data_IF_647852315922
#
_entry.id   IF_647852315922
#
_cell.length_a   1.000
_cell.length_b   1.000
_cell.length_c   1.000
_cell.angle_alpha   90.00
_cell.angle_beta   90.00
_cell.angle_gamma   90.00
#
_symmetry.space_group_name_H-M   'P 1'
#
loop_
_entity.id
_entity.type
_entity.pdbx_description
1 polymer ?
#
# COMPACT_ATOMS: atom_id res chain seq x y z
N UNK A 1 -7.41 25.05 16.76
CA UNK A 1 -7.70 26.01 15.68
C UNK A 1 -6.99 24.76 14.63
N UNK A 2 -6.62 23.41 14.96
CA UNK A 2 -6.58 22.30 13.82
C UNK A 2 -7.79 21.72 13.79
N UNK A 3 -8.83 21.53 14.50
CA UNK A 3 -10.10 21.11 14.40
C UNK A 3 -11.08 21.89 13.13
N UNK A 4 -10.73 22.89 12.61
CA UNK A 4 -11.77 23.41 12.01
C UNK A 4 -11.22 23.21 10.50
N UNK A 5 -10.32 22.75 10.23
CA UNK A 5 -9.44 21.91 8.86
C UNK A 5 -10.69 21.06 8.54
N UNK A 6 -11.20 20.14 8.94
CA UNK A 6 -11.58 19.00 8.46
C UNK A 6 -13.27 19.37 8.52
N UNK A 7 -13.84 20.19 7.94
CA UNK A 7 -15.20 20.97 7.58
C UNK A 7 -15.31 20.78 5.85
N UNK A 8 -16.70 19.80 5.63
CA UNK A 8 -16.83 19.24 4.60
C UNK A 8 -16.66 20.40 3.51
N UNK A 9 -16.87 21.97 3.28
CA UNK A 9 -16.18 22.79 2.46
C UNK A 9 -15.01 23.04 2.02
N UNK A 10 -13.77 22.42 2.53
CA UNK A 10 -12.62 22.38 2.60
C UNK A 10 -12.56 21.69 1.53
N UNK A 11 -13.30 20.63 1.22
CA UNK A 11 -13.20 19.67 -0.06
C UNK A 11 -12.93 20.41 -1.47
N UNK A 12 -13.50 21.40 -1.48
CA UNK A 12 -13.58 21.90 -3.20
C UNK A 12 -12.90 23.28 -2.66
N UNK A 13 -12.22 23.44 -1.86
CA UNK A 13 -11.70 24.97 -1.80
C UNK A 13 -10.06 24.98 -3.02
N UNK A 14 -10.25 26.20 -3.85
CA UNK A 14 -9.37 26.29 -5.08
C UNK A 14 -7.77 26.17 -4.10
N UNK A 15 -7.60 26.49 -2.59
CA UNK A 15 -6.46 26.25 -2.01
C UNK A 15 -5.67 25.41 -1.52
N UNK A 16 -7.16 24.27 -1.16
CA UNK A 16 -6.88 22.61 -0.73
C UNK A 16 -6.24 22.11 -2.09
N UNK A 17 -6.61 22.46 -3.29
CA UNK A 17 -6.06 21.87 -4.79
C UNK A 17 -4.65 22.31 -5.19
N UNK A 18 -4.80 23.65 -4.86
CA UNK A 18 -3.09 24.40 -4.83
C UNK A 18 -2.15 23.36 -3.60
N UNK A 19 -2.43 23.48 -2.90
CA UNK A 19 -1.61 22.45 -1.79
C UNK A 19 -1.48 21.35 -2.08
N UNK A 20 -2.63 20.50 -2.36
CA UNK A 20 -2.25 18.82 -2.99
C UNK A 20 -1.65 19.22 -4.47
N UNK A 21 -1.81 19.64 -4.81
CA UNK A 21 -0.73 20.21 -6.20
C UNK A 21 0.39 20.34 -5.89
N UNK A 22 0.82 21.35 -5.05
CA UNK A 22 2.61 21.99 -4.60
C UNK A 22 3.12 20.34 -3.79
N UNK A 23 2.05 19.51 -3.20
CA UNK A 23 2.28 18.66 -1.96
C UNK A 23 2.67 17.33 -2.84
N UNK A 24 2.13 16.98 -4.01
CA UNK A 24 2.23 16.09 -4.73
C UNK A 24 3.51 16.47 -6.04
N UNK A 25 3.40 17.10 -6.47
CA UNK A 25 4.60 17.86 -7.08
C UNK A 25 5.88 17.45 -6.12
N UNK A 26 6.23 17.95 -5.33
CA UNK A 26 7.26 18.14 -4.53
C UNK A 26 7.24 16.59 -3.91
N UNK A 27 6.87 15.90 -3.77
CA UNK A 27 6.86 14.24 -3.29
C UNK A 27 6.90 13.42 -4.93
N UNK A 28 6.36 13.87 -5.82
CA UNK A 28 6.76 13.18 -6.93
C UNK A 28 8.53 13.12 -7.67
N UNK A 29 8.77 14.24 -7.50
CA UNK A 29 10.00 14.95 -7.57
C UNK A 29 11.12 14.52 -6.30
N UNK A 30 10.85 13.81 -5.15
CA UNK A 30 11.63 13.20 -4.20
C UNK A 30 11.62 12.09 -4.39
N UNK A 31 10.20 11.09 -4.60
CA UNK A 31 10.31 10.11 -5.06
C UNK A 31 10.95 9.44 -6.37
N UNK A 32 11.18 10.12 -7.34
CA UNK A 32 12.05 10.00 -8.58
C UNK A 32 13.13 9.83 -8.48
N UNK A 33 14.10 11.18 -7.29
CA UNK A 33 15.44 11.50 -6.70
C UNK A 33 16.23 10.33 -5.80
N UNK A 34 15.09 9.85 -5.18
CA UNK A 34 15.16 8.57 -4.89
C UNK A 34 15.32 6.84 -5.48
N UNK A 35 14.63 7.44 -6.72
CA UNK A 35 14.67 6.33 -7.55
C UNK A 35 13.46 5.10 -6.70
N UNK A 36 12.84 5.55 -6.06
CA UNK A 36 11.89 4.41 -5.98
C UNK A 36 10.51 4.87 -6.74
N UNK A 37 10.64 5.42 -7.79
CA UNK A 37 9.98 5.67 -8.54
C UNK A 37 10.13 5.89 -10.18
N UNK A 38 9.79 5.58 -11.53
CA UNK A 38 10.89 5.89 -12.66
C UNK A 38 9.44 6.96 -13.31
N UNK A 39 9.49 7.61 -14.13
CA UNK A 39 8.92 9.26 -14.60
C UNK A 39 7.47 8.47 -14.69
N UNK A 40 6.98 7.13 -15.75
CA UNK A 40 5.75 6.93 -15.82
C UNK A 40 5.28 6.42 -14.21
N UNK A 41 5.64 5.96 -12.71
CA UNK A 41 5.39 5.73 -11.53
C UNK A 41 5.07 7.22 -11.11
N UNK A 42 5.77 7.99 -11.30
CA UNK A 42 5.32 9.33 -10.51
C UNK A 42 4.62 9.72 -11.08
N UNK A 43 3.93 9.76 -12.28
CA UNK A 43 3.03 10.61 -13.02
C UNK A 43 1.37 9.69 -12.19
N UNK A 44 1.40 8.39 -12.35
CA UNK A 44 0.94 7.25 -11.61
C UNK A 44 0.82 7.60 -9.66
N UNK A 45 1.88 7.42 -9.28
CA UNK A 45 1.53 8.12 -7.82
C UNK A 45 1.54 9.40 -7.61
N UNK A 46 1.74 10.19 -8.68
CA UNK A 46 1.14 12.19 -8.48
C UNK A 46 -0.28 11.71 -8.36
N UNK A 47 -0.95 11.15 -9.19
CA UNK A 47 -2.93 11.10 -9.52
C UNK A 47 -3.15 10.59 -8.24
N UNK A 48 -2.63 9.16 -7.62
CA UNK A 48 -2.71 8.93 -6.64
C UNK A 48 -2.83 9.85 -5.10
N UNK A 49 -1.49 10.11 -5.54
CA UNK A 49 -1.12 11.49 -4.08
C UNK A 49 -1.86 12.47 -4.37
N UNK A 50 -2.37 12.95 -5.35
CA UNK A 50 -3.21 13.97 -5.54
C UNK A 50 -4.74 13.82 -4.99
N UNK A 51 -5.02 12.74 -5.56
CA UNK A 51 -6.73 12.08 -4.84
C UNK A 51 -6.98 11.88 -3.37
N UNK A 52 -5.75 11.17 -2.88
CA UNK A 52 -6.12 10.66 -1.39
C UNK A 52 -5.70 12.66 -0.66
N UNK A 53 -4.84 13.18 -1.08
CA UNK A 53 -4.89 14.85 -0.42
C UNK A 53 -5.84 15.64 -0.64
N UNK A 54 -6.30 16.08 -1.72
CA UNK A 54 -7.50 16.54 -1.97
C UNK A 54 -9.04 15.89 -1.58
N UNK A 55 -9.10 14.54 -1.00
CA UNK A 55 -10.15 13.96 -0.81
C UNK A 55 -10.47 13.94 0.56
N UNK A 56 -8.91 13.31 1.00
CA UNK A 56 -8.85 12.89 2.48
C UNK A 56 -7.91 13.52 3.30
N UNK A 57 -7.25 14.72 2.57
CA UNK A 57 -6.70 15.51 3.44
C UNK A 57 -5.44 14.99 3.82
N UNK A 58 -4.46 15.93 4.36
CA UNK A 58 -2.79 15.56 5.12
C UNK A 58 -2.51 14.39 5.89
N UNK A 59 -3.28 13.46 6.76
CA UNK A 59 -3.15 12.33 6.75
C UNK A 59 -3.20 11.51 6.34
N UNK A 60 -4.43 11.31 4.80
CA UNK A 60 -4.16 10.22 3.84
C UNK A 60 -2.65 10.38 2.91
N UNK A 61 -2.10 11.71 3.08
CA UNK A 61 -0.50 11.98 2.71
C UNK A 61 0.17 11.51 3.08
N UNK A 62 0.36 11.66 4.32
CA UNK A 62 1.49 11.49 5.39
C UNK A 62 1.14 9.71 5.62
N UNK A 63 -0.16 9.04 5.36
CA UNK A 63 0.10 7.69 5.57
C UNK A 63 0.47 7.27 4.16
N UNK A 64 0.12 7.74 3.25
CA UNK A 64 1.09 7.05 1.65
C UNK A 64 2.79 7.43 1.73
N UNK A 65 3.18 8.90 2.47
CA UNK A 65 4.57 9.20 2.26
C UNK A 65 5.00 7.47 3.35
N UNK A 66 4.50 7.64 4.34
CA UNK A 66 5.23 6.71 5.28
C UNK A 66 5.34 5.46 4.65
N UNK A 67 3.80 4.89 3.74
CA UNK A 67 4.07 3.44 3.49
C UNK A 67 5.27 3.64 2.22
N UNK A 68 5.27 4.51 1.52
CA UNK A 68 6.48 4.91 0.07
C UNK A 68 7.85 4.78 0.99
N UNK A 69 8.12 5.69 2.61
CA UNK A 69 9.22 5.35 2.97
C UNK A 69 9.64 3.54 3.35
N UNK A 70 8.41 3.33 3.83
CA UNK A 70 8.94 1.54 4.51
C UNK A 70 9.20 0.48 3.00
N UNK A 71 8.27 0.91 2.61
CA UNK A 71 8.64 0.19 1.02
C UNK A 71 9.80 0.34 0.36
N UNK A 72 10.33 1.41 0.44
CA UNK A 72 11.48 1.95 -0.42
C UNK A 72 12.75 1.91 0.32
N UNK A 73 12.86 1.67 2.09
CA UNK A 73 14.12 1.30 2.71
C UNK A 73 13.56 -0.53 3.00
N UNK A 74 12.59 -1.11 3.11
CA UNK A 74 12.62 -2.62 2.95
C UNK A 74 13.28 -2.82 1.35
N UNK A 75 12.97 -2.56 0.22
CA UNK A 75 13.63 -2.15 -1.20
C UNK A 75 15.02 -2.55 -1.30
N UNK A 76 15.64 -1.20 -0.79
CA UNK A 76 17.26 -1.08 -0.49
C UNK A 76 17.20 -2.20 0.27
N UNK A 77 17.15 -2.61 1.31
CA UNK A 77 17.39 -3.78 2.43
C UNK A 77 18.01 -5.16 2.17
N UNK A 78 19.74 -4.95 1.62
CA UNK A 78 19.83 -6.31 0.82
C UNK A 78 20.18 -6.04 -0.92
N UNK A 79 19.96 -4.83 -1.01
CA UNK A 79 19.77 -4.78 -2.68
C UNK A 79 20.80 -5.59 -3.79
N UNK A 80 21.90 -5.54 -3.12
CA UNK A 80 23.14 -6.41 -3.79
C UNK A 80 22.70 -7.39 -4.36
N UNK A 81 22.47 -7.99 -2.75
CA UNK A 81 22.40 -9.81 -2.66
C UNK A 81 21.23 -10.23 -3.24
N UNK A 82 19.70 -9.57 -3.32
CA UNK A 82 18.53 -9.58 -4.00
C UNK A 82 18.82 -9.31 -6.07
N UNK A 83 19.58 -8.96 -6.16
CA UNK A 83 20.06 -8.55 -7.53
C UNK A 83 20.60 -9.53 -8.23
N UNK A 84 21.96 -10.41 -7.32
CA UNK A 84 22.48 -11.58 -7.50
C UNK A 84 21.41 -12.46 -7.99
N UNK A 85 20.08 -12.54 -7.35
CA UNK A 85 19.60 -13.79 -7.53
C UNK A 85 18.51 -13.04 -8.26
N UNK A 86 18.44 -12.31 -8.87
CA UNK A 86 16.92 -11.78 -9.99
C UNK A 86 16.36 -11.11 -9.27
N UNK A 87 16.30 -10.95 -8.10
CA UNK A 87 14.73 -10.52 -7.23
C UNK A 87 14.51 -9.48 -6.96
N UNK A 88 16.27 -8.27 -7.50
CA UNK A 88 15.62 -7.35 -6.98
C UNK A 88 14.86 -6.45 -7.97
N UNK A 89 14.13 -5.20 -7.14
CA UNK A 89 13.97 -4.24 -8.11
C UNK A 89 14.50 -3.35 -9.17
N UNK A 90 14.03 -2.91 -10.31
CA UNK A 90 14.39 -2.10 -11.31
C UNK A 90 15.48 -0.68 -10.74
N UNK A 91 16.35 -0.40 -11.11
CA UNK A 91 17.27 0.88 -10.47
C UNK A 91 16.78 2.04 -10.77
N UNK A 92 15.41 2.18 -11.62
CA UNK A 92 14.81 3.13 -11.76
C UNK A 92 13.86 3.07 -11.22
N UNK A 93 13.52 2.07 -10.26
CA UNK A 93 12.38 2.29 -9.70
C UNK A 93 10.88 1.70 -10.70
N UNK A 94 10.00 2.04 -9.07
CA UNK A 94 8.50 1.52 -9.88
C UNK A 94 7.95 2.35 -10.99
N UNK A 95 7.37 1.28 -11.74
CA UNK A 95 6.75 1.34 -12.57
C UNK A 95 4.98 2.27 -12.64
N UNK A 96 4.59 2.69 -13.78
CA UNK A 96 3.21 3.03 -13.52
C UNK A 96 2.26 1.73 -13.34
N UNK A 97 2.54 0.79 -13.98
CA UNK A 97 1.39 -0.76 -13.54
C UNK A 97 1.73 -1.01 -12.35
N UNK A 98 2.98 -1.07 -11.49
CA UNK A 98 2.84 -1.86 -10.58
C UNK A 98 2.46 -0.84 -9.63
N UNK A 99 2.65 0.82 -9.69
CA UNK A 99 1.86 1.84 -8.74
C UNK A 99 0.60 1.61 -8.41
N UNK A 100 0.19 1.91 -9.48
CA UNK A 100 -1.44 1.49 -10.58
C UNK A 100 -2.04 0.23 -9.21
N UNK A 101 -1.31 -0.86 -9.85
CA UNK A 101 -2.24 -2.30 -8.81
C UNK A 101 -1.94 -1.74 -7.25
N UNK A 102 -0.34 -1.32 -6.62
CA UNK A 102 -1.07 -1.31 -4.88
C UNK A 102 -1.56 0.02 -4.65
N UNK A 103 -1.94 1.32 -5.26
CA UNK A 103 -2.59 2.61 -5.10
C UNK A 103 -4.05 2.60 -5.70
N UNK A 104 -4.23 2.13 -6.66
CA UNK A 104 -6.08 2.58 -7.49
C UNK A 104 -6.90 2.44 -6.70
N UNK A 105 -6.75 1.29 -5.58
CA UNK A 105 -8.01 1.04 -4.74
C UNK A 105 -7.89 2.18 -3.37
N UNK A 106 -6.96 2.86 -3.31
CA UNK A 106 -7.06 3.51 -1.91
C UNK A 106 -6.90 5.03 -2.53
N UNK A 107 -6.78 5.25 -3.61
CA UNK A 107 -7.12 6.64 -4.67
C UNK A 107 -8.53 6.47 -4.54
N UNK A 108 -9.22 5.62 -4.88
CA UNK A 108 -10.93 5.43 -5.77
C UNK A 108 -11.25 5.28 -3.96
N UNK A 109 -11.15 4.64 -3.39
CA UNK A 109 -11.84 4.55 -2.03
C UNK A 109 -11.50 6.54 -1.38
N UNK A 110 -10.67 7.04 -1.38
CA UNK A 110 -10.51 8.21 -0.96
C UNK A 110 -11.25 9.33 -1.82
N UNK A 111 -11.46 9.18 -3.32
CA UNK A 111 -12.58 9.82 -3.98
C UNK A 111 -13.71 9.64 -3.60
N UNK A 112 -14.16 8.49 -3.65
CA UNK A 112 -15.42 8.40 -3.07
C UNK A 112 -15.60 8.93 -1.60
N UNK A 113 -14.94 8.73 -0.61
CA UNK A 113 -14.69 9.42 0.42
C UNK A 113 -15.40 10.72 0.35
N UNK A 114 -14.54 11.51 -0.02
CA UNK A 114 -14.38 12.77 -0.95
C UNK A 114 -15.71 13.28 -1.66
N UNK A 115 -16.47 12.61 -2.18
CA UNK A 115 -17.72 12.90 -3.08
C UNK A 115 -18.70 12.64 -2.27
N UNK A 116 -19.02 11.66 -0.97
CA UNK A 116 -20.27 11.13 -0.27
C UNK A 116 -19.99 11.40 1.04
N UNK A 117 -18.98 11.51 1.77
CA UNK A 117 -18.54 12.17 3.30
C UNK A 117 -18.41 10.94 4.16
N UNK A 118 -18.71 9.58 3.37
CA UNK A 118 -18.98 8.80 4.56
C UNK A 118 -17.83 7.94 4.29
N UNK A 119 -17.41 7.75 6.26
CA UNK A 119 -16.24 7.53 6.21
C UNK A 119 -15.69 6.34 6.43
N UNK A 120 -16.83 4.89 5.78
CA UNK A 120 -16.50 3.61 5.65
C UNK A 120 -15.15 3.89 4.55
N UNK A 121 -15.07 4.64 3.60
CA UNK A 121 -14.28 4.81 2.24
C UNK A 121 -12.98 4.91 3.12
N UNK A 122 -12.77 5.55 4.30
CA UNK A 122 -11.51 5.83 4.87
C UNK A 122 -10.96 4.71 5.29
N UNK A 123 -11.93 4.15 5.89
CA UNK A 123 -11.43 2.49 6.62
C UNK A 123 -11.01 1.72 5.10
N UNK A 124 -11.65 1.49 4.30
CA UNK A 124 -11.08 0.67 3.20
C UNK A 124 -10.02 1.15 2.15
N UNK A 125 -9.94 2.62 2.29
CA UNK A 125 -8.68 3.26 1.76
C UNK A 125 -7.56 3.25 2.45
N UNK A 126 -7.34 2.85 3.70
CA UNK A 126 -6.60 2.90 4.75
C UNK A 126 -5.82 1.19 4.62
N UNK A 127 -7.11 0.40 4.71
CA UNK A 127 -6.56 -1.12 4.76
C UNK A 127 -6.31 -1.31 3.29
N UNK A 128 -6.43 -0.65 2.29
CA UNK A 128 -5.53 -0.69 0.96
C UNK A 128 -3.93 -0.64 0.95
N UNK A 129 -3.88 0.66 1.48
CA UNK A 129 -3.19 1.13 1.68
C UNK A 129 -1.81 0.17 2.90
N UNK A 130 -2.60 -0.35 4.10
CA UNK A 130 -1.92 -0.97 4.85
C UNK A 130 -1.49 -2.64 3.81
N UNK A 131 -2.14 -3.27 3.29
CA UNK A 131 -2.10 -4.10 2.30
C UNK A 131 -0.91 -3.69 1.49
N UNK A 132 -0.69 -3.09 0.80
CA UNK A 132 0.29 -2.78 0.12
C UNK A 132 1.82 -2.25 0.73
N UNK A 133 1.49 -1.59 1.77
CA UNK A 133 2.72 -1.85 2.86
C UNK A 133 3.13 -3.35 3.09
N UNK A 134 2.23 -4.80 3.57
CA UNK A 134 2.37 -5.19 4.33
C UNK A 134 3.03 -6.55 3.35
N UNK A 135 2.53 -6.45 2.16
CA UNK A 135 2.67 -7.36 1.01
C UNK A 135 4.53 -6.95 0.39
N UNK A 136 4.45 -5.77 0.12
CA UNK A 136 5.80 -5.30 -0.38
C UNK A 136 6.79 -5.88 0.85
N UNK A 137 6.73 -5.24 2.30
CA UNK A 137 7.62 -5.21 3.25
C UNK A 137 7.99 -6.63 3.36
N UNK A 138 6.81 -7.39 3.48
CA UNK A 138 6.77 -9.17 3.65
C UNK A 138 7.72 -9.96 2.87
N UNK A 139 7.46 -9.53 1.64
CA UNK A 139 8.25 -10.41 0.30
C UNK A 139 9.94 -9.60 0.85
N UNK A 140 9.72 -7.99 0.73
CA UNK A 140 11.27 -7.79 0.45
C UNK A 140 12.34 -7.91 1.94
N UNK A 141 11.56 -8.45 2.70
CA UNK A 141 12.15 -8.73 4.39
C UNK A 141 12.70 -10.46 4.13
N UNK A 142 11.24 -11.00 3.84
CA UNK A 142 11.69 -12.34 3.74
C UNK A 142 12.70 -12.55 2.57
N UNK A 143 12.83 -12.07 1.58
CA UNK A 143 13.81 -12.07 0.17
C UNK A 143 15.50 -11.85 0.95
N UNK A 144 15.72 -10.67 1.95
CA UNK A 144 16.61 -10.43 2.77
C UNK A 144 17.35 -11.39 3.81
N UNK A 145 16.37 -11.88 4.47
CA UNK A 145 16.92 -12.87 5.71
C UNK A 145 17.54 -14.09 4.58
N UNK A 146 16.62 -14.55 3.80
CA UNK A 146 16.96 -16.36 3.43
C UNK A 146 16.17 -17.25 4.10
N UNK A 147 15.01 -16.78 5.18
CA UNK A 147 14.75 -17.81 5.33
C UNK A 147 13.65 -19.07 5.02
N UNK A 148 13.52 -20.19 4.75
CA UNK A 148 12.94 -21.17 4.21
C UNK A 148 11.70 -20.84 3.99
N UNK A 149 11.55 -20.25 2.59
CA UNK A 149 10.41 -20.11 2.16
C UNK A 149 9.26 -20.86 2.32
N UNK A 150 8.20 -20.99 2.18
CA UNK A 150 7.15 -22.21 2.20
C UNK A 150 6.27 -21.39 1.32
N UNK A 151 5.52 -22.67 0.62
CA UNK A 151 4.47 -22.79 -0.50
C UNK A 151 3.18 -22.28 0.23
N UNK A 152 2.37 -21.04 -0.01
CA UNK A 152 1.13 -20.98 1.09
C UNK A 152 -0.09 -22.24 0.77
N UNK A 153 0.13 -22.62 0.00
CA UNK A 153 -0.87 -23.90 -0.39
C UNK A 153 -0.12 -24.80 0.45
N UNK A 154 0.80 -25.72 0.07
CA UNK A 154 1.60 -27.12 0.03
C UNK A 154 2.57 -26.91 1.67
N UNK A 155 2.41 -25.88 1.36
CA UNK A 155 3.56 -25.69 2.97
C UNK A 155 4.94 -26.57 2.16
N UNK A 156 5.05 -26.74 1.30
CA UNK A 156 6.70 -27.15 0.56
C UNK A 156 7.69 -25.84 0.73
N UNK A 157 9.12 -26.73 1.30
CA UNK A 157 9.52 -25.40 0.78
C UNK A 157 10.37 -25.20 -0.49
N UNK A 158 10.27 -23.76 -0.64
CA UNK A 158 10.49 -23.27 -2.05
C UNK A 158 12.03 -22.13 -2.16
N UNK A 159 12.25 -22.44 -3.17
CA UNK A 159 12.89 -21.07 -3.35
C UNK A 159 12.94 -19.57 -2.89
N UNK A 160 13.72 -19.05 -2.29
CA UNK A 160 13.06 -17.54 -2.18
C UNK A 160 12.84 -16.49 -3.43
N UNK A 161 11.80 -15.89 -3.19
CA UNK A 161 11.33 -14.81 -4.44
C UNK A 161 10.32 -15.78 -5.08
N UNK A 162 9.96 -17.21 -4.88
CA UNK A 162 8.80 -17.62 -5.28
C UNK A 162 7.45 -17.37 -5.02
N UNK A 163 6.68 -16.84 -6.32
CA UNK A 163 5.78 -16.78 -6.51
C UNK A 163 4.69 -17.18 -5.18
N UNK A 164 4.13 -16.80 -4.34
CA UNK A 164 3.01 -17.14 -3.24
C UNK A 164 4.21 -17.72 -2.15
N UNK A 165 5.21 -17.98 -1.98
CA UNK A 165 6.43 -18.73 -0.96
C UNK A 165 6.27 -17.16 0.45
N UNK A 166 6.10 -17.91 1.21
CA UNK A 166 5.96 -17.24 2.55
C UNK A 166 7.20 -17.28 3.51
N UNK A 167 7.28 -16.79 4.20
CA UNK A 167 8.28 -16.54 5.74
C UNK A 167 7.69 -15.87 6.77
N UNK A 168 8.01 -16.29 7.72
CA UNK A 168 8.02 -16.14 9.14
C UNK A 168 8.14 -14.48 9.36
N UNK A 169 9.78 -14.59 8.83
CA UNK A 169 9.93 -13.09 9.29
C UNK A 169 9.72 -12.00 8.31
N UNK A 170 9.34 -12.52 7.43
CA UNK A 170 8.63 -11.61 6.53
C UNK A 170 6.69 -11.56 6.66
N UNK A 171 6.44 -11.80 7.15
CA UNK A 171 5.30 -11.96 7.48
C UNK A 171 4.71 -11.02 8.48
N UNK A 172 5.98 -11.13 9.72
CA UNK A 172 5.85 -10.49 10.95
C UNK A 172 6.22 -9.08 10.64
N UNK A 173 7.48 -8.91 9.26
CA UNK A 173 7.72 -7.60 9.50
C UNK A 173 6.38 -6.94 8.24
N UNK A 174 5.74 -7.47 7.59
CA UNK A 174 4.79 -7.11 6.68
C UNK A 174 3.44 -6.71 7.65
N UNK A 175 3.53 -7.42 8.91
CA UNK A 175 1.94 -6.98 9.66
C UNK A 175 2.59 -5.74 10.39
N UNK A 176 3.63 -5.73 10.69
CA UNK A 176 4.29 -4.38 11.52
C UNK A 176 3.84 -3.55 10.95
N UNK A 177 4.41 -3.43 9.39
CA UNK A 177 4.36 -2.09 8.42
C UNK A 177 2.46 -1.84 8.17
N UNK A 178 1.72 -2.91 7.78
CA UNK A 178 0.19 -2.57 7.91
C UNK A 178 -0.14 -1.87 9.35
N UNK A 179 0.14 -2.29 10.29
CA UNK A 179 0.31 -1.53 11.53
C UNK A 179 0.58 -0.48 12.03
N UNK A 180 2.00 0.19 11.27
CA UNK A 180 2.26 1.83 11.09
C UNK A 180 1.43 2.36 10.44
N UNK A 181 1.22 2.05 9.02
CA UNK A 181 0.66 2.79 8.26
C UNK A 181 -1.07 2.86 8.90
N UNK A 182 -1.81 2.31 9.73
CA UNK A 182 -3.52 2.07 10.30
C UNK A 182 -2.95 3.14 11.42
N UNK A 183 -1.78 3.05 12.25
CA UNK A 183 -1.10 3.95 13.04
C UNK A 183 -1.21 5.28 13.03
N UNK A 184 -0.74 5.06 11.78
CA UNK A 184 -0.02 6.77 11.45
C UNK A 184 -1.87 7.25 10.74
N UNK A 185 -2.61 6.72 10.23
CA UNK A 185 -4.20 7.50 9.75
C UNK A 185 -4.64 7.58 11.24
N UNK A 186 -5.02 6.68 12.37
CA UNK A 186 -5.43 6.89 13.17
C UNK A 186 -5.15 7.71 14.31
N UNK A 187 -3.78 8.16 14.22
CA UNK A 187 -3.39 9.21 14.79
C UNK A 187 -3.19 10.62 14.48
N UNK A 188 -3.66 10.37 13.17
CA UNK A 188 -3.93 12.28 12.20
C UNK A 188 -5.58 12.27 12.10
N UNK A 189 -6.12 11.35 13.02
CA UNK A 189 -7.65 11.68 13.49
C UNK A 189 -8.57 11.04 12.61
N UNK A 190 -8.13 9.90 10.97
CA UNK A 190 -8.80 9.91 10.00
C UNK A 190 -9.77 8.89 10.67
N UNK A 191 -9.05 7.93 11.24
CA UNK A 191 -10.11 6.71 11.98
C UNK A 191 -10.23 6.65 13.72
N UNK A 192 -11.32 5.98 14.10
CA UNK A 192 -11.33 5.99 15.31
C UNK A 192 -10.56 5.11 15.62
N UNK A 193 -9.59 5.49 16.93
CA UNK A 193 -8.83 4.49 17.66
C UNK A 193 -9.47 2.92 18.13
N UNK A 194 -10.83 2.47 17.85
CA UNK A 194 -11.33 1.55 18.27
C UNK A 194 -11.50 0.75 17.00
N UNK A 195 -11.16 1.24 16.10
CA UNK A 195 -11.25 0.50 14.32
C UNK A 195 -9.67 0.41 13.75
N UNK A 196 -8.60 0.84 14.99
CA UNK A 196 -7.43 0.73 14.21
C UNK A 196 -7.28 -0.71 13.83
N UNK A 197 -7.55 -1.62 14.27
CA UNK A 197 -7.33 -3.00 14.04
C UNK A 197 -7.95 -3.94 12.61
N UNK A 198 -9.34 -2.66 12.59
CA UNK A 198 -9.49 -3.25 10.82
C UNK A 198 -8.74 -3.13 9.89
N UNK A 199 -8.25 -2.07 9.55
CA UNK A 199 -7.34 -2.05 8.07
C UNK A 199 -5.87 -2.75 8.39
N UNK A 200 -5.82 -3.20 9.61
CA UNK A 200 -4.55 -4.20 10.05
C UNK A 200 -4.47 -5.65 9.57
N UNK A 201 -5.91 -6.03 10.23
CA UNK A 201 -6.14 -7.64 9.60
C UNK A 201 -6.33 -7.75 8.50
N UNK A 202 -7.84 -6.87 8.04
CA UNK A 202 -7.85 -6.57 6.35
C UNK A 202 -6.46 -6.49 5.42
N UNK A 203 -5.43 -6.06 5.86
CA UNK A 203 -4.37 -5.60 4.91
C UNK A 203 -3.81 -6.83 5.22
N UNK A 204 -3.30 -7.71 6.46
CA UNK A 204 -2.66 -8.64 6.34
C UNK A 204 -3.56 -10.08 5.73
N UNK A 205 -4.83 -10.11 5.95
CA UNK A 205 -6.17 -11.01 4.88
C UNK A 205 -5.72 -10.60 3.23
N UNK A 206 -5.19 -9.55 3.21
CA UNK A 206 -4.86 -8.99 1.60
C UNK A 206 -3.49 -9.54 1.67
N UNK A 207 -2.45 -10.11 2.03
CA UNK A 207 -1.63 -10.07 1.57
C UNK A 207 -1.41 -11.42 1.54
N UNK A 208 -1.79 -12.78 2.94
CA UNK A 208 -2.68 -13.89 2.70
C UNK A 208 -2.91 -14.07 1.09
N UNK A 209 -4.32 -13.09 0.42
CA UNK A 209 -4.86 -13.37 -0.89
C UNK A 209 -4.03 -13.40 -1.81
N UNK A 210 -2.99 -12.35 -1.79
CA UNK A 210 -1.42 -12.18 -2.41
C UNK A 210 -0.87 -13.55 -2.78
N UNK A 211 -0.49 -14.01 -1.70
CA UNK A 211 0.35 -15.19 -1.82
C UNK A 211 -0.28 -16.36 -2.01
N UNK A 212 -1.92 -16.52 -1.82
CA UNK A 212 -2.65 -17.42 -2.62
C UNK A 212 -2.61 -17.54 -4.31
N UNK A 213 -3.34 -15.94 -4.50
CA UNK A 213 -2.99 -16.03 -6.18
C UNK A 213 -1.83 -15.88 -6.60
N UNK A 214 -0.89 -15.53 -5.99
CA UNK A 214 0.83 -16.19 -6.21
C UNK A 214 1.12 -17.30 -6.68
N UNK A 215 0.57 -18.23 -6.14
CA UNK A 215 1.07 -19.31 -5.77
C UNK A 215 0.09 -20.29 -6.42
N UNK A 216 -0.96 -19.82 -7.14
CA UNK A 216 -1.88 -20.62 -7.92
C UNK A 216 -1.99 -20.13 -9.27
N UNK A 217 -2.57 -18.52 -9.72
CA UNK A 217 -2.69 -18.36 -11.15
C UNK A 217 -1.55 -17.66 -11.76
N UNK A 218 -1.01 -17.04 -10.70
CA UNK A 218 0.51 -16.17 -10.85
C UNK A 218 1.86 -17.38 -11.81
N UNK A 219 1.57 -18.40 -10.69
CA UNK A 219 2.30 -19.28 -11.09
C UNK A 219 2.59 -20.30 -12.61
N UNK A 220 1.40 -20.40 -12.95
CA UNK A 220 1.04 -20.74 -14.02
C UNK A 220 0.79 -20.01 -14.92
N UNK A 221 1.39 -18.39 -14.83
CA UNK A 221 1.59 -17.63 -16.43
C UNK A 221 -0.20 -17.01 -16.55
N UNK A 222 -1.37 -17.19 -15.61
CA UNK A 222 -2.75 -16.99 -15.68
C UNK A 222 -2.47 -15.41 -15.53
N UNK A 223 -2.73 -14.97 -14.58
CA UNK A 223 -1.95 -13.43 -14.65
C UNK A 223 -0.85 -12.67 -14.04
N UNK A 224 -0.55 -11.42 -13.71
CA UNK A 224 0.60 -11.31 -13.77
C UNK A 224 0.47 -10.60 -12.13
N UNK A 225 2.08 -10.19 -11.10
CA UNK A 225 2.10 -9.68 -9.93
C UNK A 225 0.71 -8.63 -10.23
N UNK A 226 0.93 -7.75 -11.36
CA UNK A 226 0.26 -6.30 -11.07
C UNK A 226 -1.48 -6.45 -11.05
N UNK A 227 -1.53 -7.78 -11.20
CA UNK A 227 -3.06 -8.39 -11.55
C UNK A 227 -3.10 -8.91 -10.10
N UNK A 228 -2.53 -9.78 -9.62
CA UNK A 228 -2.38 -10.15 -8.10
C UNK A 228 -2.46 -9.01 -7.25
N UNK A 229 -1.69 -8.27 -7.15
CA UNK A 229 -1.55 -6.88 -5.91
C UNK A 229 -2.62 -6.28 -5.99
N UNK A 230 -2.86 -5.76 -7.50
CA UNK A 230 -4.45 -5.11 -7.09
C UNK A 230 -5.83 -5.86 -6.96
N UNK A 231 -5.78 -7.11 -6.88
CA UNK A 231 -7.09 -7.83 -6.87
C UNK A 231 -6.64 -7.94 -5.07
N UNK A 232 -5.19 -8.06 -4.26
CA UNK A 232 -5.23 -7.93 -3.12
C UNK A 232 -5.60 -6.98 -2.03
N UNK A 233 -5.32 -5.62 -2.90
CA UNK A 233 -5.62 -4.71 -2.36
C UNK A 233 -7.34 -4.37 -2.27
N UNK A 234 -8.00 -4.61 -3.63
CA UNK A 234 -9.30 -5.01 -3.35
C UNK A 234 -9.84 -5.52 -2.26
N UNK A 235 -9.39 -6.67 -2.45
CA UNK A 235 -9.77 -7.49 -1.17
C UNK A 235 -9.42 -7.14 0.56
N UNK A 236 -8.62 -6.39 0.66
CA UNK A 236 -8.44 -5.41 1.68
C UNK A 236 -9.00 -4.43 2.38
N UNK A 237 -9.50 -3.92 0.98
CA UNK A 237 -10.24 -2.48 1.00
C UNK A 237 -11.95 -3.03 1.28
N UNK A 238 -12.60 -4.34 0.26
CA UNK A 238 -13.43 -4.68 0.52
C UNK A 238 -13.77 -5.76 1.90
N UNK A 239 -12.84 -6.05 2.47
CA UNK A 239 -13.00 -6.69 3.79
C UNK A 239 -12.85 -5.59 4.42
N UNK A 240 -12.78 -4.54 4.90
CA UNK A 240 -12.30 -3.54 5.62
C UNK A 240 -13.61 -2.70 5.65
N UNK A 241 -14.12 -2.88 4.82
CA UNK A 241 -15.49 -1.92 4.17
C UNK A 241 -16.64 -2.91 4.85
N UNK A 242 -16.63 -4.17 4.77
CA UNK A 242 -17.89 -4.98 5.34
C UNK A 242 -17.52 -5.17 6.31
N UNK A 243 -16.90 -5.30 7.23
CA UNK A 243 -16.36 -5.24 9.01
C UNK A 243 -16.88 -4.03 9.64
N UNK A 244 -16.66 -3.13 8.51
CA UNK A 244 -17.42 -1.51 9.17
C UNK A 244 -19.25 -1.57 8.63
N UNK A 245 -19.79 -2.23 8.05
CA UNK A 245 -20.60 -2.04 7.51
C UNK A 245 -21.75 -2.95 8.83
N UNK A 246 -20.99 -3.90 9.44
CA UNK A 246 -21.55 -5.22 10.03
C UNK A 246 -21.53 -4.98 11.29
N UNK A 247 -20.55 -4.04 12.09
CA UNK A 247 -20.16 -4.00 13.22
C UNK A 247 -21.08 -2.60 14.14
#
# INVERSE_FOLDING_TARGET
MLTSFLGHGWASSPERLAVAAAVTLGFGVLACALRGVNRSGALAGGLACFLLFASAGPTAFATLAVLFLMTWVATRLGYRRKLALGLAERREGRNAWQILANLAVAALGSFVFGATGNRVWLVAMVAALAEAATDTVASEIGQYRRPDARLITTWERVPTGTDGGITIPGSIAGLAAGLVVAAVATAGGMLPQAQLWIPVTAGFAGMLIDSILGATLQRRGWISNQVVNFFATMAAGALAYGIVMVA
#
